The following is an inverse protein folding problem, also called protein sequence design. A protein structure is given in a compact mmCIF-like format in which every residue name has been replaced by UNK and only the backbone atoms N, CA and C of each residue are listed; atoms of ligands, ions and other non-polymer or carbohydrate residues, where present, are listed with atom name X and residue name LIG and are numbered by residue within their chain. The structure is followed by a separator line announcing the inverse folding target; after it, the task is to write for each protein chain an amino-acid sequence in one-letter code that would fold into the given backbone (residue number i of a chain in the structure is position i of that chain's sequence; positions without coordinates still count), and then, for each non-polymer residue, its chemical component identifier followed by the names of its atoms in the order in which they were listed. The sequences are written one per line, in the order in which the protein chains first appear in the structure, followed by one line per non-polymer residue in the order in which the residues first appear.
data_IF_561112196722
#
_entry.id   IF_561112196722
#
_cell.length_a   1.000
_cell.length_b   1.000
_cell.length_c   1.000
_cell.angle_alpha   90.00
_cell.angle_beta   90.00
_cell.angle_gamma   90.00
#
_symmetry.space_group_name_H-M   'P 1'
#
loop_
_entity.id
_entity.type
_entity.pdbx_description
1 polymer ?
#
# COMPACT_ATOMS: atom_id res chain seq x y z
N UNK A 1 12.11 2.01 -12.33
CA UNK A 1 11.35 0.57 -12.21
C UNK A 1 10.40 -0.41 -11.10
N UNK A 2 9.59 -1.21 -11.28
CA UNK A 2 8.48 -1.67 -10.22
C UNK A 2 9.52 -3.00 -9.61
N UNK A 3 9.17 -2.84 -8.11
CA UNK A 3 9.88 -3.97 -7.80
C UNK A 3 8.98 -4.88 -7.34
N UNK A 4 7.85 -4.42 -7.02
CA UNK A 4 6.54 -5.42 -6.90
C UNK A 4 5.30 -4.97 -7.58
N UNK A 5 4.30 -6.15 -7.55
CA UNK A 5 3.42 -6.10 -8.04
C UNK A 5 2.43 -5.97 -7.27
N UNK A 6 2.17 -4.97 -6.47
CA UNK A 6 0.95 -4.30 -5.85
C UNK A 6 -0.19 -4.48 -6.07
N UNK A 7 -0.21 -3.71 -7.81
CA UNK A 7 -1.29 -3.43 -8.50
C UNK A 7 -2.16 -4.39 -8.78
N UNK A 8 -1.94 -5.72 -8.68
CA UNK A 8 -2.48 -6.79 -8.86
C UNK A 8 -3.06 -7.40 -7.82
N UNK A 9 -2.62 -7.41 -6.80
CA UNK A 9 -2.84 -7.27 -5.23
C UNK A 9 -4.03 -6.65 -5.38
N UNK A 10 -3.68 -4.98 -5.27
CA UNK A 10 -4.70 -4.22 -4.90
C UNK A 10 -5.99 -4.83 -5.47
N UNK A 11 -6.01 -5.04 -7.20
CA UNK A 11 -6.90 -5.32 -7.58
C UNK A 11 -7.96 -6.55 -7.36
N UNK A 12 -7.02 -7.89 -6.54
CA UNK A 12 -7.85 -9.00 -5.99
C UNK A 12 -8.45 -8.90 -4.88
N UNK A 13 -7.49 -7.83 -4.13
CA UNK A 13 -8.49 -6.91 -2.67
C UNK A 13 -9.45 -5.74 -2.71
N UNK A 14 -9.82 -6.02 -4.40
CA UNK A 14 -10.99 -5.05 -4.59
C UNK A 14 -10.81 -3.16 -4.15
N UNK A 15 -9.52 -2.95 -3.94
CA UNK A 15 -8.80 -1.74 -3.53
C UNK A 15 -9.24 -0.71 -4.86
N UNK A 16 -10.08 0.52 -4.49
CA UNK A 16 -10.11 1.02 -6.20
C UNK A 16 -8.69 2.05 -6.29
N UNK A 17 -9.12 2.06 -7.64
CA UNK A 17 -7.30 2.93 -8.19
C UNK A 17 -6.84 4.46 -7.96
N UNK A 18 -7.56 5.01 -6.77
CA UNK A 18 -7.88 6.15 -6.65
C UNK A 18 -6.80 5.69 -5.13
N UNK A 19 -7.87 5.37 -4.71
CA UNK A 19 -7.23 4.75 -2.83
C UNK A 19 -5.81 3.97 -2.92
N UNK A 20 -5.57 3.12 -4.16
CA UNK A 20 -4.36 2.47 -4.33
C UNK A 20 -3.28 3.72 -4.78
N UNK A 21 -3.73 4.98 -5.19
CA UNK A 21 -2.69 6.09 -5.64
C UNK A 21 -2.69 6.84 -4.43
N UNK A 22 -3.36 6.71 -3.73
CA UNK A 22 -3.13 7.58 -2.09
C UNK A 22 -1.94 7.03 -1.25
N UNK A 23 -2.19 5.43 -1.04
CA UNK A 23 -1.40 4.23 -0.45
C UNK A 23 -0.05 4.48 -0.49
N UNK A 24 0.01 4.89 -2.28
CA UNK A 24 1.22 4.33 -3.32
C UNK A 24 2.42 6.14 -2.96
N UNK A 25 1.41 7.15 -3.09
CA UNK A 25 1.88 8.41 -2.93
C UNK A 25 2.40 8.76 -1.38
N UNK A 26 1.38 8.41 -0.28
CA UNK A 26 1.71 8.58 1.15
C UNK A 26 3.18 7.60 1.74
N UNK A 27 2.93 6.35 1.36
CA UNK A 27 4.58 5.65 1.77
C UNK A 27 5.61 6.07 0.23
N UNK A 28 5.44 6.80 -0.56
CA UNK A 28 6.62 7.12 -1.05
C UNK A 28 7.33 8.45 -0.45
N UNK A 29 6.06 9.62 0.26
CA UNK A 29 6.10 10.65 0.85
C UNK A 29 7.16 10.24 2.10
N UNK A 30 6.94 9.07 2.52
CA UNK A 30 7.55 8.68 4.33
C UNK A 30 8.46 8.32 3.86
N UNK A 31 9.08 7.32 2.66
CA UNK A 31 10.21 6.91 1.86
C UNK A 31 10.57 7.07 1.02
N UNK A 32 11.15 8.58 0.97
CA UNK A 32 11.84 9.73 -0.52
C UNK A 32 13.03 9.12 -1.27
N UNK A 33 14.00 8.23 -0.14
CA UNK A 33 15.17 7.49 -0.32
C UNK A 33 15.15 6.35 -0.82
N UNK A 34 13.75 5.66 -0.67
CA UNK A 34 14.12 4.64 -0.47
C UNK A 34 12.52 3.53 -1.15
N UNK A 35 12.66 3.78 -2.78
CA UNK A 35 11.25 3.95 -3.20
C UNK A 35 11.03 1.94 -3.72
N UNK A 36 11.78 1.20 -3.08
CA UNK A 36 11.69 0.01 -2.80
C UNK A 36 10.92 -0.58 -1.61
N UNK A 37 11.27 0.27 -0.71
CA UNK A 37 10.77 0.25 0.86
C UNK A 37 9.25 0.55 0.45
N UNK A 38 9.00 1.46 -0.08
CA UNK A 38 7.72 2.30 0.00
C UNK A 38 7.14 1.46 -1.09
N UNK A 39 7.27 0.71 -2.61
CA UNK A 39 6.56 -0.28 -3.20
C UNK A 39 6.19 -1.70 -2.34
N UNK A 40 7.44 -1.96 -0.98
CA UNK A 40 6.78 -3.12 -0.01
C UNK A 40 5.79 -2.66 0.78
N UNK A 41 5.64 -1.49 1.13
CA UNK A 41 4.62 -1.29 1.99
C UNK A 41 3.53 -1.14 1.58
N UNK A 42 3.43 -0.42 0.35
CA UNK A 42 2.06 -0.86 -0.68
C UNK A 42 1.65 -2.06 -0.75
N UNK A 43 2.22 -3.33 -1.21
CA UNK A 43 2.18 -4.38 -1.04
C UNK A 43 1.73 -4.88 0.12
N UNK A 44 2.88 -4.80 0.76
CA UNK A 44 2.16 -5.15 2.88
C UNK A 44 0.61 -4.85 3.02
N UNK A 45 0.67 -3.57 2.43
CA UNK A 45 -0.84 -2.57 2.95
C UNK A 45 -2.03 -3.70 2.04
N UNK A 46 -1.75 -3.90 0.64
CA UNK A 46 -2.86 -4.38 -0.34
C UNK A 46 -3.06 -5.74 0.13
N UNK A 47 -1.77 -6.54 0.38
CA UNK A 47 -2.00 -7.98 1.12
C UNK A 47 -2.79 -8.22 2.52
N UNK A 48 -3.15 -7.10 3.54
CA UNK A 48 -3.52 -7.21 4.42
C UNK A 48 -5.00 -6.43 4.42
N UNK A 49 -5.49 -5.47 3.19
CA UNK A 49 -6.47 -5.27 2.69
C UNK A 49 -7.55 -6.92 2.52
N UNK A 50 -6.69 -7.46 1.88
CA UNK A 50 -6.98 -8.87 0.75
C UNK A 50 -7.61 -9.53 1.52
N UNK A 51 -6.60 -9.99 2.62
CA UNK A 51 -6.67 -10.99 3.82
C UNK A 51 -7.93 -10.48 4.64
N UNK A 52 -8.62 -9.38 4.85
CA UNK A 52 -9.76 -8.76 5.20
C UNK A 52 -8.96 -8.13 6.65
N UNK A 53 -7.92 -8.02 7.35
CA UNK A 53 -7.06 -7.56 8.51
C UNK A 53 -6.99 -6.11 8.64
N UNK A 54 -7.86 -5.11 7.65
CA UNK A 54 -7.84 -4.38 7.72
C UNK A 54 -8.37 -3.59 6.49
N UNK A 55 -8.91 -2.42 6.60
CA UNK A 55 -9.60 -2.00 5.29
C UNK A 55 -8.93 -1.23 4.70
N UNK A 56 -9.22 -0.41 3.76
CA UNK A 56 -8.87 0.71 2.44
C UNK A 56 -8.55 1.84 3.60
N UNK A 57 -9.88 2.31 4.07
CA UNK A 57 -9.41 3.18 5.06
C UNK A 57 -8.88 3.28 6.15
N UNK A 58 -8.49 2.32 6.81
CA UNK A 58 -7.70 1.92 8.07
C UNK A 58 -6.27 2.21 7.43
N UNK A 59 -6.19 1.19 6.22
CA UNK A 59 -4.69 1.81 5.77
C UNK A 59 -4.28 3.15 5.77
N UNK A 60 -4.76 3.89 5.24
CA UNK A 60 -5.27 5.27 5.20
C UNK A 60 -4.91 5.97 5.69
N UNK A 61 -5.62 5.62 7.09
CA UNK A 61 -5.37 6.43 8.37
C UNK A 61 -4.37 6.10 9.44
N UNK A 62 -3.66 4.80 9.26
CA UNK A 62 -2.61 4.61 9.76
C UNK A 62 -1.85 3.82 9.13
N UNK A 63 -0.99 4.39 8.86
CA UNK A 63 0.52 4.67 7.84
C UNK A 63 1.16 3.72 8.10
N UNK A 64 1.38 4.61 9.45
CA UNK A 64 2.36 4.62 10.58
C UNK A 64 2.94 3.21 10.64
N UNK A 65 1.68 2.46 10.91
CA UNK A 65 2.00 0.60 11.63
C UNK A 65 2.09 -0.07 10.27
N UNK A 66 1.72 0.21 9.45
CA UNK A 66 2.03 -0.60 8.45
C UNK A 66 3.64 -0.34 7.88
N UNK A 67 4.16 0.70 8.32
CA UNK A 67 5.40 0.63 7.78
C UNK A 67 6.67 0.78 8.99
N UNK A 68 5.95 -0.07 10.19
CA UNK A 68 6.78 -0.38 10.92
C UNK A 68 7.00 -2.24 11.11
#
# INVERSE_FOLDING_TARGET
MRYFDYETIARQAGIPADKLAQLTKSFAEEEPNDPMLAELHTMRACMAIKDGRLTVEEALDDLHALAA
#
